data_IF_228511775705
#
_entry.id   IF_228511775705
#
_cell.length_a   1.000
_cell.length_b   1.000
_cell.length_c   1.000
_cell.angle_alpha   90.00
_cell.angle_beta   90.00
_cell.angle_gamma   90.00
#
_symmetry.space_group_name_H-M   'P 1'
#
loop_
_entity.id
_entity.type
_entity.pdbx_description
1 polymer ?
#
# COMPACT_ATOMS: atom_id res chain seq x y z
N UNK A 1 -11.48 -3.90 16.64
CA UNK A 1 -11.41 -4.34 15.23
C UNK A 1 -10.75 -2.67 14.59
N UNK A 2 -9.60 -3.05 14.09
CA UNK A 2 -8.74 -1.98 13.80
C UNK A 2 -9.07 -1.74 11.75
N UNK A 3 -9.85 -1.23 11.33
CA UNK A 3 -9.90 -1.24 9.75
C UNK A 3 -8.86 -0.26 9.13
N UNK A 4 -8.12 0.38 9.78
CA UNK A 4 -7.01 1.00 9.30
C UNK A 4 -5.48 -0.09 9.75
N UNK A 5 -5.73 -1.35 9.64
CA UNK A 5 -4.28 -1.82 9.77
C UNK A 5 -4.03 -2.38 8.34
N UNK A 6 -2.66 -2.80 7.97
CA UNK A 6 -2.16 -3.42 6.69
C UNK A 6 -2.12 -4.67 7.28
N UNK A 7 -2.50 -5.40 6.66
CA UNK A 7 -2.66 -6.91 6.54
C UNK A 7 -0.92 -7.68 6.63
N UNK A 8 -0.39 -8.44 7.00
CA UNK A 8 0.94 -8.68 7.19
C UNK A 8 1.61 -8.94 5.49
N UNK A 9 0.45 -10.22 4.81
CA UNK A 9 1.17 -10.16 3.71
C UNK A 9 1.03 -8.83 2.84
N UNK A 10 -0.19 -8.29 3.10
CA UNK A 10 0.47 -7.05 1.95
C UNK A 10 1.70 -6.28 2.01
N UNK A 11 2.01 -5.90 3.14
CA UNK A 11 3.31 -5.75 3.51
C UNK A 11 4.54 -6.41 2.80
N UNK A 12 4.06 -7.63 2.77
CA UNK A 12 5.16 -8.60 2.52
C UNK A 12 5.26 -8.16 0.52
N UNK A 13 3.89 -8.89 0.10
CA UNK A 13 3.78 -8.25 -1.09
C UNK A 13 4.61 -6.64 -1.76
N UNK A 14 4.01 -5.79 -0.84
CA UNK A 14 4.92 -4.70 -0.96
C UNK A 14 6.24 -4.49 -1.44
N UNK A 15 7.01 -5.57 -0.19
CA UNK A 15 8.28 -5.63 -0.49
C UNK A 15 8.94 -6.29 -1.14
N UNK A 16 8.20 -7.38 -1.82
CA UNK A 16 8.39 -7.60 -2.92
C UNK A 16 8.31 -7.28 -3.93
N UNK A 17 8.08 -6.13 -4.50
CA UNK A 17 8.13 -5.09 -5.62
C UNK A 17 9.16 -4.02 -5.18
N UNK A 18 9.77 -4.15 -4.00
CA UNK A 18 10.83 -2.97 -4.14
C UNK A 18 10.01 -2.29 -2.87
N UNK A 19 9.17 -1.70 -2.52
CA UNK A 19 8.30 -0.75 -1.46
C UNK A 19 8.47 -1.23 -0.39
N UNK A 20 9.21 -1.08 -0.04
CA UNK A 20 9.94 -1.60 1.85
C UNK A 20 9.59 -0.28 2.38
N UNK A 21 8.83 0.80 2.37
CA UNK A 21 8.79 2.04 3.53
C UNK A 21 7.58 2.32 2.61
N UNK A 22 6.69 3.51 3.50
CA UNK A 22 5.52 3.59 2.80
C UNK A 22 5.54 4.86 2.25
N UNK A 23 6.69 5.47 1.97
CA UNK A 23 6.76 6.69 1.25
C UNK A 23 7.07 6.30 -0.33
N UNK A 24 7.77 4.97 -0.44
CA UNK A 24 7.71 4.03 -1.48
C UNK A 24 6.54 4.20 -2.48
N UNK A 25 5.90 3.88 -1.30
CA UNK A 25 4.52 3.18 -1.73
C UNK A 25 3.65 4.58 -2.62
N UNK A 26 3.66 5.29 -1.54
CA UNK A 26 2.68 6.76 -2.02
C UNK A 26 3.46 7.49 -3.65
N UNK A 27 4.92 7.22 -3.59
CA UNK A 27 5.54 7.45 -4.90
C UNK A 27 4.92 6.70 -6.18
N UNK A 28 4.71 5.81 -5.69
CA UNK A 28 4.68 5.00 -7.05
C UNK A 28 3.45 5.16 -7.47
N UNK A 29 2.94 5.15 -9.02
CA UNK A 29 1.61 5.30 -9.34
C UNK A 29 0.61 3.97 -9.15
N UNK A 30 -0.71 4.17 -8.75
CA UNK A 30 -1.70 3.41 -7.91
C UNK A 30 -1.80 2.24 -9.19
N UNK A 31 -1.84 2.78 -10.83
CA UNK A 31 -1.85 1.53 -11.61
C UNK A 31 -0.68 0.85 -11.37
N UNK A 32 0.67 1.10 -11.27
CA UNK A 32 1.87 0.75 -11.40
C UNK A 32 1.21 -0.17 -10.02
N UNK A 33 1.26 0.06 -9.07
CA UNK A 33 0.87 -0.51 -7.52
C UNK A 33 -0.08 -1.57 -7.68
N UNK A 34 -0.85 -1.70 -8.66
CA UNK A 34 -2.23 -2.14 -8.96
C UNK A 34 -1.44 -3.75 -9.97
N UNK A 35 -0.79 -3.40 -10.63
CA UNK A 35 0.11 -4.23 -11.37
C UNK A 35 1.03 -5.35 -11.05
N UNK A 36 1.76 -4.47 -10.28
CA UNK A 36 2.95 -4.92 -9.82
C UNK A 36 2.55 -5.76 -8.31
N UNK A 37 1.98 -5.71 -7.41
CA UNK A 37 1.04 -6.64 -6.65
C UNK A 37 -0.14 -7.44 -6.92
N UNK A 38 -0.46 -7.44 -8.38
CA UNK A 38 -2.18 -8.21 -8.63
C UNK A 38 -2.80 -7.49 -7.48
N UNK A 39 -3.37 -6.91 -6.60
CA UNK A 39 -4.02 -6.50 -5.42
C UNK A 39 -5.53 -5.46 -6.65
N UNK A 40 -6.38 -6.00 -5.85
CA UNK A 40 -8.03 -5.32 -6.06
C UNK A 40 -7.35 -3.41 -5.72
N UNK A 41 -7.93 -2.97 -7.33
CA UNK A 41 -8.15 -1.46 -7.14
C UNK A 41 -7.84 -0.74 -5.51
N UNK A 42 -9.32 -1.33 -5.24
CA UNK A 42 -10.04 -1.21 -4.08
C UNK A 42 -8.78 -1.25 -2.59
N UNK A 43 -8.14 -2.84 -2.84
CA UNK A 43 -7.31 -2.89 -1.68
C UNK A 43 -6.02 -2.02 -1.85
N UNK A 44 -6.02 -1.80 -2.81
CA UNK A 44 -4.72 -0.34 -3.06
C UNK A 44 -5.08 1.21 -3.05
N UNK A 45 -6.34 1.23 -3.10
CA UNK A 45 -6.79 2.68 -3.06
C UNK A 45 -6.42 2.60 -1.31
N UNK A 46 -6.88 2.09 -0.67
CA UNK A 46 -7.82 1.53 0.87
C UNK A 46 -5.80 1.27 1.76
N UNK A 47 -4.85 0.89 0.60
CA UNK A 47 -3.54 1.15 1.62
C UNK A 47 -3.38 2.46 1.84
N UNK A 48 -3.31 3.17 0.08
CA UNK A 48 -2.61 4.35 0.16
C UNK A 48 -3.27 5.28 1.20
N UNK A 49 -4.65 5.31 1.51
CA UNK A 49 -5.53 6.11 2.26
C UNK A 49 -4.75 5.47 3.70
N UNK A 50 -4.59 4.69 4.09
CA UNK A 50 -3.81 4.27 5.24
C UNK A 50 -2.37 5.12 5.45
N UNK A 51 -1.91 5.00 4.36
CA UNK A 51 -0.31 5.62 4.33
C UNK A 51 -0.75 6.94 4.53
N UNK A 52 -1.30 7.18 3.48
CA UNK A 52 -1.01 8.85 3.63
C UNK A 52 -1.94 9.44 5.39
N UNK A 53 -2.27 8.65 5.96
CA UNK A 53 -3.02 9.77 6.90
C UNK A 53 -2.04 9.30 8.13
N UNK A 54 -1.13 8.09 8.08
CA UNK A 54 0.22 8.10 8.73
C UNK A 54 1.32 9.34 8.47
N UNK A 55 1.27 9.90 7.77
CA UNK A 55 2.00 10.80 6.84
C UNK A 55 1.64 12.32 7.07
N UNK A 56 0.56 12.51 6.81
CA UNK A 56 -0.07 13.34 7.05
C UNK A 56 -0.74 13.59 8.51
N UNK A 57 -0.17 15.06 9.32
CA UNK A 57 -0.75 14.81 10.33
C UNK A 57 -2.22 15.74 10.43
#
# INVERSE_FOLDING_TARGET
MKADEIDDWVIETLQNIGCDSARSVLEIDKSDLIKRTDLEKETVENILEILRSEFED
#
